data_IF_255458552957
#
_entry.id   IF_255458552957
#
_cell.length_a   1.000
_cell.length_b   1.000
_cell.length_c   1.000
_cell.angle_alpha   90.00
_cell.angle_beta   90.00
_cell.angle_gamma   90.00
#
_symmetry.space_group_name_H-M   'P 1'
#
loop_
_entity.id
_entity.type
_entity.pdbx_description
1 polymer ?
#
# COMPACT_ATOMS: atom_id res chain seq x y z
N UNK A 1 -40.14 -55.21 26.99
CA UNK A 1 -40.88 -54.69 25.65
C UNK A 1 -40.48 -53.22 25.30
N UNK A 2 -39.93 -52.95 24.09
CA UNK A 2 -40.33 -51.79 23.04
C UNK A 2 -39.35 -50.62 24.22
N UNK A 3 -38.32 -50.86 23.07
CA UNK A 3 -37.30 -49.32 22.02
C UNK A 3 -37.64 -47.95 22.32
N UNK A 4 -36.93 -46.96 22.45
CA UNK A 4 -37.09 -46.03 21.75
C UNK A 4 -35.16 -45.25 21.63
N UNK A 5 -34.94 -45.05 20.72
CA UNK A 5 -33.92 -44.50 20.29
C UNK A 5 -34.42 -42.90 20.45
N UNK A 6 -33.49 -42.10 20.95
CA UNK A 6 -33.65 -40.78 20.80
C UNK A 6 -31.90 -40.01 20.61
N UNK A 7 -30.98 -40.18 19.44
CA UNK A 7 -30.08 -39.43 19.16
C UNK A 7 -30.41 -37.54 19.31
N UNK A 8 -29.39 -36.85 20.15
CA UNK A 8 -29.58 -35.97 20.19
C UNK A 8 -28.08 -35.19 20.28
N UNK A 9 -27.67 -34.95 19.42
CA UNK A 9 -26.27 -34.06 19.27
C UNK A 9 -26.41 -32.66 19.88
N UNK A 10 -26.02 -32.39 20.58
CA UNK A 10 -25.51 -31.02 21.20
C UNK A 10 -23.93 -30.70 22.40
N UNK A 11 -22.49 -31.23 20.77
CA UNK A 11 -21.59 -30.53 20.94
C UNK A 11 -21.30 -28.95 21.80
N UNK A 12 -21.20 -29.09 22.77
CA UNK A 12 -20.87 -27.55 22.83
C UNK A 12 -19.28 -27.63 23.30
N UNK A 13 -18.75 -26.47 22.40
CA UNK A 13 -17.44 -25.62 22.14
C UNK A 13 -16.30 -25.99 23.63
N UNK A 14 -15.44 -25.79 23.01
CA UNK A 14 -14.58 -25.79 23.87
C UNK A 14 -13.27 -25.41 23.09
N UNK A 15 -12.63 -24.15 22.65
CA UNK A 15 -11.37 -23.27 22.73
C UNK A 15 -10.69 -23.65 23.45
N UNK A 16 -9.66 -23.34 22.78
CA UNK A 16 -8.19 -23.06 23.16
C UNK A 16 -7.04 -22.36 22.40
N UNK A 17 -7.40 -21.08 22.19
CA UNK A 17 -6.74 -20.04 21.51
C UNK A 17 -4.91 -20.52 20.72
N UNK A 18 -4.99 -20.25 20.55
CA UNK A 18 -3.98 -20.22 19.31
C UNK A 18 -3.73 -18.72 19.02
N UNK A 19 -3.21 -17.63 19.80
CA UNK A 19 -3.52 -16.44 19.46
C UNK A 19 -1.91 -16.29 18.91
N UNK A 20 -2.01 -16.44 17.24
CA UNK A 20 -0.96 -15.72 16.21
C UNK A 20 -1.48 -14.00 16.76
N UNK A 21 -0.64 -13.31 17.10
CA UNK A 21 -0.54 -11.99 16.95
C UNK A 21 -0.18 -11.63 15.53
N UNK A 22 -1.52 -11.64 14.79
CA UNK A 22 -1.41 -10.62 13.86
C UNK A 22 -0.94 -9.36 13.49
N UNK A 23 0.04 -8.90 13.78
CA UNK A 23 0.39 -7.70 13.61
C UNK A 23 -0.59 -7.16 12.70
N UNK A 24 -1.68 -6.47 13.13
CA UNK A 24 -1.90 -5.34 12.09
C UNK A 24 -0.74 -4.66 11.07
N UNK A 25 -0.59 -4.96 9.64
CA UNK A 25 0.25 -4.01 8.92
C UNK A 25 -0.52 -3.27 8.50
N UNK A 26 0.23 -1.48 9.51
CA UNK A 26 -0.59 -0.30 9.05
C UNK A 26 -0.78 -0.28 7.57
N UNK A 27 -2.61 0.07 7.92
CA UNK A 27 -3.18 0.38 6.19
C UNK A 27 -2.49 1.70 5.49
N UNK A 28 -1.92 1.39 4.55
CA UNK A 28 -1.39 2.99 4.02
C UNK A 28 -2.74 3.65 4.02
N UNK A 29 -2.33 4.86 4.19
CA UNK A 29 -3.77 6.40 4.64
C UNK A 29 -4.38 5.80 3.09
N UNK A 30 -5.91 5.98 3.51
CA UNK A 30 -6.83 5.66 2.34
C UNK A 30 -6.30 7.27 1.47
N UNK A 31 -6.05 7.27 0.26
CA UNK A 31 -5.82 8.15 -0.70
C UNK A 31 -3.99 8.77 -0.33
N UNK A 32 -3.07 8.12 -0.39
CA UNK A 32 -1.79 8.36 -0.46
C UNK A 32 -1.54 9.14 -1.36
N UNK A 33 -1.98 8.61 -2.68
CA UNK A 33 -1.95 9.05 -4.19
C UNK A 33 -3.08 10.11 -4.73
N UNK A 34 -3.23 10.70 -4.44
CA UNK A 34 -4.88 11.37 -5.29
C UNK A 34 -4.33 12.72 -5.77
N UNK A 35 -4.51 12.85 -7.25
CA UNK A 35 -4.14 14.27 -7.34
C UNK A 35 -4.98 15.62 -6.94
N UNK A 36 -4.06 16.83 -6.36
CA UNK A 36 -5.03 17.46 -5.61
C UNK A 36 -4.86 18.67 -6.25
N UNK A 37 -5.88 19.24 -7.25
CA UNK A 37 -5.80 20.65 -7.78
C UNK A 37 -6.56 22.02 -7.16
N UNK A 38 -5.83 23.04 -7.20
CA UNK A 38 -6.64 24.42 -6.33
C UNK A 38 -7.82 24.55 -7.54
N UNK A 39 -8.51 25.42 -6.74
CA UNK A 39 -9.79 26.67 -7.66
C UNK A 39 -9.58 26.68 -9.12
N UNK A 40 -8.23 27.49 -9.68
CA UNK A 40 -7.86 27.50 -10.49
C UNK A 40 -7.13 26.34 -11.81
N UNK A 41 -7.31 24.89 -10.86
CA UNK A 41 -7.32 23.78 -12.34
C UNK A 41 -5.92 23.39 -11.68
N UNK A 42 -4.70 24.25 -11.27
CA UNK A 42 -3.18 23.46 -10.65
C UNK A 42 -3.35 22.59 -9.98
N UNK A 43 -2.30 21.72 -10.38
CA UNK A 43 -1.84 20.52 -9.51
C UNK A 43 -1.12 21.11 -8.37
N UNK A 44 -1.53 20.35 -7.12
CA UNK A 44 -0.87 21.40 -5.76
C UNK A 44 -0.03 20.12 -5.57
N UNK A 45 1.13 20.53 -5.17
CA UNK A 45 2.55 19.67 -4.93
C UNK A 45 2.07 18.64 -4.21
N UNK A 46 2.92 17.59 -4.67
CA UNK A 46 2.01 16.02 -3.68
C UNK A 46 2.80 15.66 -2.72
N UNK A 47 2.56 15.64 -1.30
CA UNK A 47 2.92 15.47 -0.31
C UNK A 47 2.87 14.01 -0.15
N UNK A 48 4.10 12.94 0.31
CA UNK A 48 4.16 11.61 1.02
C UNK A 48 4.16 11.13 -0.80
N UNK A 49 4.61 11.61 -1.70
CA UNK A 49 4.41 10.43 -2.94
C UNK A 49 6.03 9.78 -2.93
N UNK A 50 6.63 9.72 -2.31
CA UNK A 50 7.61 8.86 -1.68
C UNK A 50 7.23 7.50 -1.38
N UNK A 51 5.99 7.29 -0.54
CA UNK A 51 4.85 6.24 -0.01
C UNK A 51 4.40 5.80 -1.71
N UNK A 52 4.42 6.18 -2.93
CA UNK A 52 3.85 5.72 -3.85
C UNK A 52 4.70 4.85 -4.49
N UNK A 53 4.26 3.68 -5.53
CA UNK A 53 4.75 2.54 -6.77
C UNK A 53 5.79 3.42 -7.01
N UNK A 54 7.27 3.08 -6.62
CA UNK A 54 8.70 3.53 -7.10
C UNK A 54 8.47 2.91 -8.16
N UNK A 55 8.97 3.36 -9.12
CA UNK A 55 8.65 2.52 -10.71
C UNK A 55 10.35 2.81 -11.57
N UNK A 56 11.29 3.33 -10.95
CA UNK A 56 12.54 3.48 -11.59
C UNK A 56 13.60 4.52 -10.79
N UNK A 57 14.60 4.40 -11.23
CA UNK A 57 15.92 5.35 -10.91
C UNK A 57 16.94 5.72 -11.94
N UNK A 58 16.36 6.33 -13.27
CA UNK A 58 17.18 6.69 -14.30
C UNK A 58 18.13 7.82 -13.61
N UNK A 59 19.43 7.99 -14.33
CA UNK A 59 20.41 8.54 -14.08
C UNK A 59 21.36 9.25 -15.59
N UNK A 60 21.17 10.45 -15.59
CA UNK A 60 21.90 11.42 -16.03
C UNK A 60 23.14 12.78 -15.68
N UNK A 61 24.41 11.80 -15.72
CA UNK A 61 25.48 12.36 -14.84
C UNK A 61 25.83 13.56 -15.57
N UNK A 62 26.68 14.97 -15.29
CA UNK A 62 27.38 15.44 -15.83
C UNK A 62 28.12 15.34 -16.80
N UNK A 63 29.37 14.45 -16.40
CA UNK A 63 30.24 14.20 -17.01
C UNK A 63 30.05 13.32 -18.72
N UNK A 64 28.59 12.95 -18.64
CA UNK A 64 28.23 12.70 -19.64
C UNK A 64 27.37 12.99 -20.34
N UNK A 65 27.05 14.48 -19.92
CA UNK A 65 26.06 15.38 -20.59
C UNK A 65 26.74 16.93 -20.93
N UNK A 66 28.00 16.92 -21.67
CA UNK A 66 28.74 17.82 -21.76
C UNK A 66 29.30 18.87 -20.60
N UNK A 67 29.27 18.21 -19.01
CA UNK A 67 29.38 19.20 -18.12
C UNK A 67 27.94 19.37 -17.19
N UNK A 68 27.01 19.26 -17.77
CA UNK A 68 25.40 20.01 -17.53
C UNK A 68 24.28 19.08 -17.92
N UNK A 69 24.03 18.37 -17.18
CA UNK A 69 22.62 17.27 -17.50
C UNK A 69 21.47 18.66 -17.73
N UNK A 70 20.67 18.47 -18.82
CA UNK A 70 19.46 19.06 -18.56
C UNK A 70 18.43 18.69 -16.68
N UNK A 71 18.48 17.19 -16.43
CA UNK A 71 17.97 17.24 -15.47
C UNK A 71 18.87 16.46 -14.08
N UNK A 72 19.81 17.18 -13.25
CA UNK A 72 20.76 16.88 -13.01
C UNK A 72 20.30 16.04 -11.13
N UNK A 73 20.96 15.31 -10.55
CA UNK A 73 20.96 14.14 -12.24
C UNK A 73 20.79 12.29 -11.55
N UNK A 74 20.25 12.38 -10.48
CA UNK A 74 19.46 11.51 -10.26
C UNK A 74 17.95 11.44 -10.28
N UNK A 75 16.89 10.89 -10.88
CA UNK A 75 15.40 10.93 -10.71
C UNK A 75 15.25 9.44 -10.40
N UNK A 76 13.76 9.91 -9.38
CA UNK A 76 13.29 8.93 -8.62
C UNK A 76 11.84 8.93 -8.86
N UNK A 77 11.99 8.09 -9.57
CA UNK A 77 10.54 8.23 -10.66
C UNK A 77 9.33 7.39 -9.58
N UNK A 78 7.86 7.56 -9.59
CA UNK A 78 7.10 7.11 -8.79
C UNK A 78 5.53 7.59 -9.11
N UNK A 79 5.37 6.48 -9.03
CA UNK A 79 3.29 6.37 -9.98
C UNK A 79 2.61 6.53 -8.45
N UNK A 80 1.27 7.33 -8.59
CA UNK A 80 0.26 6.66 -7.68
C UNK A 80 -0.32 5.67 -7.84
N UNK A 81 -0.56 4.52 -6.70
CA UNK A 81 -0.43 3.16 -6.77
C UNK A 81 -2.48 2.67 -7.66
N UNK A 82 -3.34 3.90 -7.51
CA UNK A 82 -4.98 3.70 -8.68
C UNK A 82 -4.27 4.83 -9.59
N UNK A 83 -3.45 4.67 -10.36
CA UNK A 83 -3.14 5.30 -11.43
C UNK A 83 -3.66 4.42 -12.94
#
# INVERSE_FOLDING_TARGET
>A
MKTLIRAGVLACAMAAGVGASMQAAAQPPENIGAAVFNKKGSLLLPQGYRQWVFIGAPLTPHGLNNGKAGFPEFHHVYVNPDA
#
